data_IF_653822402017
#
_entry.id   IF_653822402017
#
_cell.length_a   1.000
_cell.length_b   1.000
_cell.length_c   1.000
_cell.angle_alpha   90.00
_cell.angle_beta   90.00
_cell.angle_gamma   90.00
#
_symmetry.space_group_name_H-M   'P 1'
#
loop_
_entity.id
_entity.type
_entity.pdbx_description
1 polymer ?
#
# COMPACT_ATOMS: atom_id res chain seq x y z
N UNK A 1 15.88 -2.34 -22.27
CA UNK A 1 14.81 -1.15 -22.96
C UNK A 1 14.34 -0.87 -21.92
N UNK A 2 14.36 0.80 -21.42
CA UNK A 2 13.57 1.50 -20.30
C UNK A 2 12.33 1.74 -21.11
N UNK A 3 11.57 1.20 -20.25
CA UNK A 3 9.74 1.63 -20.36
C UNK A 3 9.48 2.67 -19.79
N UNK A 4 8.64 3.43 -20.18
CA UNK A 4 8.00 4.69 -20.40
C UNK A 4 6.39 4.77 -20.72
N UNK A 5 6.11 5.68 -19.44
CA UNK A 5 4.62 6.16 -19.76
C UNK A 5 4.19 7.10 -20.59
N UNK A 6 2.63 6.91 -21.19
CA UNK A 6 2.56 7.57 -22.75
C UNK A 6 2.51 9.03 -22.25
N UNK A 7 2.80 9.57 -20.87
CA UNK A 7 3.08 11.46 -20.66
C UNK A 7 4.37 11.32 -20.66
N UNK A 8 5.70 10.63 -20.32
CA UNK A 8 6.89 10.51 -20.44
C UNK A 8 7.36 10.86 -22.07
N UNK A 9 6.71 10.75 -23.04
CA UNK A 9 7.05 10.70 -24.44
C UNK A 9 8.54 11.78 -24.41
N UNK A 10 8.47 13.34 -23.61
CA UNK A 10 9.38 14.30 -23.84
C UNK A 10 10.19 13.78 -23.14
N UNK A 11 10.68 13.27 -22.07
CA UNK A 11 11.56 12.20 -21.21
C UNK A 11 12.59 11.65 -21.86
N UNK A 12 11.52 10.74 -22.83
CA UNK A 12 12.00 9.68 -23.68
C UNK A 12 12.85 10.47 -24.64
N UNK A 13 12.29 11.28 -25.23
CA UNK A 13 13.68 11.77 -26.75
C UNK A 13 14.65 12.53 -26.34
N UNK A 14 14.47 13.68 -24.90
CA UNK A 14 15.72 13.93 -24.16
C UNK A 14 16.31 12.32 -23.58
N UNK A 15 16.24 11.75 -23.51
CA UNK A 15 17.02 10.72 -23.18
C UNK A 15 17.92 9.74 -23.75
N UNK A 16 16.80 9.40 -24.44
CA UNK A 16 17.69 9.17 -26.11
C UNK A 16 18.65 10.21 -26.74
N UNK A 17 18.38 11.40 -26.79
CA UNK A 17 19.54 12.49 -26.98
C UNK A 17 20.77 12.47 -26.36
N UNK A 18 20.47 12.40 -24.84
CA UNK A 18 21.77 12.10 -23.96
C UNK A 18 22.32 10.59 -24.35
N UNK A 19 21.87 9.93 -24.25
CA UNK A 19 22.25 8.34 -24.76
C UNK A 19 23.26 8.63 -26.18
N UNK A 20 22.94 9.00 -26.84
CA UNK A 20 23.24 9.62 -28.30
C UNK A 20 24.80 10.30 -28.45
N UNK A 21 24.26 11.26 -27.21
CA UNK A 21 25.38 12.06 -27.51
C UNK A 21 27.00 11.41 -26.69
N UNK A 22 26.77 10.52 -25.45
CA UNK A 22 27.36 9.51 -24.68
C UNK A 22 27.93 8.56 -25.66
N UNK A 23 27.26 8.10 -26.49
CA UNK A 23 28.30 7.18 -27.38
C UNK A 23 29.04 8.09 -28.65
N UNK A 24 30.40 7.77 -28.58
CA UNK A 24 31.43 7.96 -29.47
C UNK A 24 31.41 7.18 -30.52
N UNK A 25 30.43 5.91 -30.94
CA UNK A 25 30.55 5.62 -32.40
C UNK A 25 29.23 5.80 -33.10
N UNK A 26 28.51 6.87 -32.46
CA UNK A 26 26.90 7.34 -33.32
C UNK A 26 27.55 8.70 -33.90
N UNK A 27 28.54 9.16 -34.22
CA UNK A 27 29.36 10.57 -34.44
C UNK A 27 30.10 10.23 -35.78
N UNK A 28 30.08 10.45 -37.04
CA UNK A 28 30.89 9.93 -37.85
C UNK A 28 32.29 10.45 -37.82
N UNK A 29 33.14 9.90 -37.11
CA UNK A 29 34.25 10.20 -36.68
C UNK A 29 34.52 10.27 -35.49
N UNK A 30 35.25 10.02 -35.09
CA UNK A 30 36.07 9.98 -33.29
C UNK A 30 35.87 12.10 -32.31
N UNK A 31 34.53 12.36 -32.52
CA UNK A 31 34.27 13.19 -32.26
C UNK A 31 34.44 13.23 -30.38
N UNK A 32 35.31 14.68 -29.82
CA UNK A 32 34.65 14.65 -28.63
C UNK A 32 33.60 15.13 -27.72
N UNK A 33 33.29 14.31 -27.16
CA UNK A 33 32.16 13.99 -26.17
C UNK A 33 31.83 15.68 -26.23
N UNK A 34 30.62 16.01 -26.92
CA UNK A 34 30.28 17.95 -26.05
C UNK A 34 29.50 17.52 -25.21
N UNK A 35 30.29 17.56 -23.71
CA UNK A 35 30.16 17.40 -22.01
C UNK A 35 29.20 18.39 -21.74
N UNK A 36 29.47 19.75 -22.70
CA UNK A 36 28.40 21.35 -22.38
C UNK A 36 26.74 20.80 -22.80
N UNK A 37 26.85 20.10 -23.98
CA UNK A 37 25.69 19.73 -24.64
C UNK A 37 24.68 18.73 -24.00
N UNK A 38 25.48 17.91 -23.58
CA UNK A 38 25.34 16.55 -22.43
C UNK A 38 25.00 17.23 -21.12
N UNK A 39 25.33 18.64 -20.21
CA UNK A 39 25.02 18.87 -19.06
C UNK A 39 23.76 19.60 -19.79
N UNK A 40 23.36 20.80 -20.87
CA UNK A 40 22.39 21.45 -21.00
C UNK A 40 21.51 20.31 -20.61
N UNK A 41 21.08 19.34 -21.99
CA UNK A 41 20.05 18.51 -22.35
C UNK A 41 19.62 17.93 -20.51
N UNK A 42 20.83 17.28 -19.84
CA UNK A 42 19.76 16.66 -18.53
C UNK A 42 19.78 17.74 -17.98
N UNK A 43 19.85 19.06 -17.80
CA UNK A 43 19.58 19.71 -17.24
C UNK A 43 18.03 20.03 -17.67
N UNK A 44 17.36 20.09 -18.63
CA UNK A 44 16.26 19.93 -19.42
C UNK A 44 15.57 18.87 -19.07
N UNK A 45 15.96 17.80 -19.29
CA UNK A 45 15.64 16.49 -18.41
C UNK A 45 15.14 16.36 -17.12
N UNK A 46 15.67 17.37 -16.34
CA UNK A 46 15.91 16.92 -14.91
C UNK A 46 14.58 18.00 -14.94
N UNK A 47 14.21 19.50 -15.41
CA UNK A 47 13.47 20.33 -14.90
C UNK A 47 12.04 19.54 -15.87
N UNK A 48 11.66 18.83 -16.91
CA UNK A 48 10.87 17.91 -17.58
C UNK A 48 10.15 17.25 -16.51
N UNK A 49 11.55 16.35 -15.96
CA UNK A 49 10.79 15.71 -14.54
C UNK A 49 9.90 16.08 -13.60
N UNK A 50 10.33 16.99 -12.70
CA UNK A 50 9.99 17.79 -12.13
C UNK A 50 9.26 18.50 -12.65
N UNK A 51 8.78 18.84 -13.00
CA UNK A 51 7.62 19.52 -13.69
C UNK A 51 6.60 18.76 -14.07
N UNK A 52 6.29 17.37 -15.14
CA UNK A 52 5.63 16.39 -14.71
C UNK A 52 5.09 15.84 -13.87
N UNK A 53 6.41 15.10 -12.85
CA UNK A 53 6.33 13.99 -11.75
C UNK A 53 5.62 15.06 -10.24
N UNK A 54 6.02 16.47 -10.23
CA UNK A 54 5.33 17.28 -9.17
C UNK A 54 3.32 17.71 -9.46
N UNK A 55 3.64 17.72 -10.82
CA UNK A 55 1.73 18.02 -11.16
C UNK A 55 0.90 16.51 -11.74
N UNK A 56 1.32 15.38 -11.39
CA UNK A 56 0.53 13.77 -11.38
C UNK A 56 -0.84 14.21 -10.99
N UNK A 57 -1.66 13.56 -12.14
CA UNK A 57 -3.13 13.99 -11.93
C UNK A 57 -2.80 12.18 -11.20
N UNK A 58 -4.13 12.59 -10.68
CA UNK A 58 -4.62 10.74 -9.94
C UNK A 58 -4.45 9.40 -10.79
N UNK A 59 -4.71 9.96 -12.15
CA UNK A 59 -4.30 8.62 -12.84
C UNK A 59 -3.29 8.38 -13.48
N UNK A 60 -2.00 9.11 -14.03
CA UNK A 60 -0.82 9.22 -13.83
C UNK A 60 -0.35 8.80 -12.91
N UNK A 61 -0.78 9.32 -11.55
CA UNK A 61 -0.34 8.55 -10.26
C UNK A 61 -0.42 7.08 -10.32
N UNK A 62 -1.51 6.50 -10.66
CA UNK A 62 -1.98 5.00 -10.91
C UNK A 62 -1.20 4.76 -11.72
N UNK A 63 -0.97 5.06 -13.57
CA UNK A 63 0.62 4.47 -14.37
C UNK A 63 1.25 4.46 -13.85
N UNK A 64 2.06 5.03 -12.89
CA UNK A 64 3.45 5.35 -12.40
C UNK A 64 3.18 4.14 -11.00
N UNK A 65 1.93 4.29 -10.06
CA UNK A 65 1.98 2.99 -8.94
C UNK A 65 2.57 1.62 -9.58
N UNK A 66 1.77 1.56 -10.72
CA UNK A 66 1.94 0.17 -11.67
C UNK A 66 3.13 -0.16 -12.96
N UNK A 67 3.83 1.01 -12.72
CA UNK A 67 5.10 0.70 -13.60
C UNK A 67 5.95 -0.38 -13.37
N UNK A 68 6.18 -0.83 -14.62
CA UNK A 68 6.87 -2.54 -14.63
C UNK A 68 7.93 -2.40 -14.20
N UNK A 69 8.79 -1.18 -14.50
CA UNK A 69 10.07 -1.42 -13.87
C UNK A 69 9.88 -1.07 -11.84
N UNK A 70 8.88 -0.42 -11.49
CA UNK A 70 8.89 -0.57 -10.19
C UNK A 70 9.46 -1.34 -9.10
N UNK A 71 10.33 -1.10 -8.38
CA UNK A 71 10.80 -2.08 -7.09
C UNK A 71 9.89 -2.90 -6.86
N UNK A 72 9.96 -4.38 -6.46
CA UNK A 72 8.94 -4.89 -6.23
C UNK A 72 9.68 -5.74 -4.67
N UNK A 73 8.73 -6.31 -3.76
CA UNK A 73 8.53 -6.59 -2.62
C UNK A 73 10.10 -7.32 -2.56
N UNK A 74 10.02 -8.33 -3.56
CA UNK A 74 11.34 -8.64 -3.40
C UNK A 74 12.44 -8.14 -3.71
N UNK A 75 12.58 -7.29 -4.21
CA UNK A 75 14.12 -5.92 -3.93
C UNK A 75 14.12 -5.31 -2.64
N UNK A 76 12.97 -5.03 -1.91
CA UNK A 76 13.16 -4.82 -1.00
C UNK A 76 13.69 -5.60 0.23
N UNK A 77 13.28 -6.58 0.30
CA UNK A 77 13.30 -7.58 1.26
C UNK A 77 15.20 -8.01 1.03
N UNK A 78 15.52 -7.89 -0.41
CA UNK A 78 17.02 -8.56 -0.81
C UNK A 78 17.97 -7.79 -0.08
N UNK A 79 17.78 -6.21 -0.13
CA UNK A 79 18.38 -4.75 -0.05
C UNK A 79 18.46 -4.42 1.14
N UNK A 80 17.45 -4.99 1.93
CA UNK A 80 16.96 -3.83 3.71
C UNK A 80 17.67 -4.99 4.79
N UNK A 81 17.19 -6.24 4.50
CA UNK A 81 17.36 -7.08 5.25
C UNK A 81 18.17 -8.27 5.25
N UNK A 82 18.56 -9.05 6.73
CA UNK A 82 19.81 -9.52 6.44
C UNK A 82 19.30 -10.86 7.48
N UNK A 83 19.43 -11.89 6.86
CA UNK A 83 19.53 -13.43 7.70
C UNK A 83 17.88 -13.82 6.62
N UNK A 84 17.42 -13.27 5.68
CA UNK A 84 15.80 -13.69 5.64
C UNK A 84 15.65 -15.22 5.44
N UNK A 85 14.86 -16.05 6.10
CA UNK A 85 14.43 -17.32 6.09
C UNK A 85 13.10 -17.58 5.66
N UNK A 86 12.16 -17.35 4.49
CA UNK A 86 11.80 -17.79 4.13
C UNK A 86 10.96 -18.98 4.65
N UNK A 87 9.21 -18.54 4.94
CA UNK A 87 8.52 -19.48 5.48
C UNK A 87 7.27 -20.02 4.68
N UNK A 88 7.26 -20.79 4.18
CA UNK A 88 6.15 -21.58 3.33
C UNK A 88 4.60 -21.79 4.04
N UNK A 89 3.75 -21.87 3.12
CA UNK A 89 2.65 -22.79 2.97
C UNK A 89 1.40 -21.72 4.68
N UNK A 90 -0.01 -22.52 4.37
CA UNK A 90 -0.55 -22.38 5.28
C UNK A 90 -0.81 -22.93 6.35
N UNK A 91 -0.48 -24.51 6.27
CA UNK A 91 -0.52 -25.86 7.03
C UNK A 91 -2.23 -26.03 7.08
N UNK A 92 -2.47 -25.69 5.57
CA UNK A 92 -4.14 -26.12 5.73
C UNK A 92 -3.93 -26.66 4.04
N UNK A 93 -3.65 -26.12 2.81
CA UNK A 93 -4.03 -26.29 1.54
C UNK A 93 -2.68 -26.24 1.12
N UNK A 94 -1.84 -25.08 0.92
CA UNK A 94 -0.78 -25.09 0.34
C UNK A 94 0.34 -24.09 0.43
N UNK A 95 0.95 -23.42 -0.60
CA UNK A 95 1.65 -22.33 -0.73
C UNK A 95 0.67 -21.64 -2.09
N UNK A 96 0.82 -19.85 -1.41
CA UNK A 96 1.12 -19.14 -2.18
C UNK A 96 1.90 -18.42 -2.35
N UNK A 97 2.90 -17.88 -3.53
CA UNK A 97 3.91 -17.59 -4.28
C UNK A 97 3.26 -15.94 -4.45
N UNK A 98 2.11 -15.74 -4.08
CA UNK A 98 1.47 -14.10 -4.10
C UNK A 98 1.92 -13.37 -2.98
N UNK A 99 2.71 -13.80 -2.33
CA UNK A 99 3.24 -13.39 -0.78
C UNK A 99 4.41 -13.99 -0.59
N UNK A 100 5.40 -13.34 -0.51
CA UNK A 100 6.87 -13.72 0.28
C UNK A 100 6.57 -13.16 2.01
N UNK A 101 7.11 -14.24 2.67
CA UNK A 101 7.34 -14.32 3.89
C UNK A 101 7.97 -14.75 4.99
N UNK A 102 8.52 -14.22 6.14
CA UNK A 102 9.66 -14.70 6.39
C UNK A 102 10.38 -13.58 8.00
N UNK A 103 11.17 -14.49 8.49
CA UNK A 103 11.75 -13.96 9.85
C UNK A 103 13.40 -13.50 8.62
N UNK A 104 13.35 -12.19 9.62
CA UNK A 104 14.62 -11.70 9.22
C UNK A 104 15.70 -11.01 9.79
N UNK A 105 16.77 -10.28 10.23
CA UNK A 105 17.04 -8.88 10.43
C UNK A 105 16.75 -7.60 10.05
N UNK A 106 16.14 -6.96 10.48
CA UNK A 106 17.01 -5.61 10.41
C UNK A 106 17.52 -4.89 11.05
N UNK A 107 19.03 -3.89 10.82
CA UNK A 107 19.79 -3.65 11.80
C UNK A 107 20.56 -4.62 13.46
N UNK A 108 20.70 -5.78 12.53
CA UNK A 108 20.65 -6.84 13.52
C UNK A 108 19.80 -7.27 14.76
N UNK A 109 18.00 -6.13 14.66
CA UNK A 109 17.20 -6.79 15.27
C UNK A 109 16.45 -7.51 14.69
N UNK A 110 15.49 -8.85 15.01
CA UNK A 110 14.66 -9.99 14.84
C UNK A 110 13.17 -9.14 14.07
N UNK A 111 13.12 -9.63 12.89
CA UNK A 111 11.56 -8.90 12.47
C UNK A 111 10.88 -9.90 11.73
N UNK A 112 9.57 -10.03 11.27
CA UNK A 112 8.85 -10.68 10.63
C UNK A 112 8.66 -9.69 9.21
N UNK A 113 9.05 -10.16 8.07
CA UNK A 113 8.63 -9.78 6.91
C UNK A 113 7.91 -10.40 5.89
N UNK A 114 7.03 -9.56 5.54
CA UNK A 114 5.65 -9.90 4.56
C UNK A 114 5.85 -9.31 3.54
N UNK A 115 5.91 -9.59 1.97
CA UNK A 115 5.66 -9.09 1.33
C UNK A 115 5.01 -9.29 -0.15
N UNK A 116 4.06 -8.68 -0.85
CA UNK A 116 2.75 -9.17 -1.72
C UNK A 116 3.67 -9.20 -3.00
N UNK A 117 3.94 -9.70 -3.50
CA UNK A 117 4.73 -10.07 -4.90
C UNK A 117 4.49 -10.50 -6.41
N UNK A 118 4.81 -9.24 -7.25
CA UNK A 118 3.89 -9.46 -8.10
C UNK A 118 4.53 -10.15 -9.23
N UNK A 119 5.52 -10.40 -9.15
CA UNK A 119 6.66 -11.23 -9.99
C UNK A 119 7.48 -9.54 -11.00
N UNK A 120 8.90 -10.28 -11.47
CA UNK A 120 9.38 -9.53 -12.58
C UNK A 120 8.67 -9.50 -14.01
N UNK A 121 8.74 -10.83 -14.77
CA UNK A 121 9.09 -10.97 -15.76
C UNK A 121 7.26 -11.50 -15.94
N UNK A 122 6.90 -11.82 -17.51
CA UNK A 122 5.22 -12.47 -17.34
C UNK A 122 5.03 -13.56 -16.72
N UNK A 123 5.98 -14.68 -16.76
CA UNK A 123 5.61 -15.57 -16.07
C UNK A 123 5.96 -15.96 -14.58
N UNK A 124 6.74 -15.29 -14.00
CA UNK A 124 6.50 -15.26 -12.49
C UNK A 124 5.51 -14.38 -12.12
N UNK A 125 4.75 -13.10 -13.05
CA UNK A 125 3.42 -12.80 -12.85
C UNK A 125 2.41 -13.42 -12.85
N UNK A 126 2.39 -14.29 -13.76
CA UNK A 126 1.37 -15.23 -13.52
C UNK A 126 1.33 -16.38 -12.54
N UNK A 127 2.43 -16.87 -12.31
CA UNK A 127 2.80 -18.08 -10.92
C UNK A 127 2.57 -16.81 -9.66
N UNK A 128 2.66 -15.72 -9.04
CA UNK A 128 2.30 -14.86 -8.72
C UNK A 128 0.73 -14.34 -8.16
N UNK A 129 -0.03 -14.83 -9.79
CA UNK A 129 -1.13 -13.86 -9.77
C UNK A 129 -1.04 -12.15 -9.62
N UNK A 130 -0.12 -11.97 -10.23
CA UNK A 130 -0.02 -10.24 -10.31
C UNK A 130 -0.24 -10.11 -8.85
N UNK A 131 0.29 -10.56 -7.62
CA UNK A 131 0.19 -10.01 -6.09
C UNK A 131 -1.18 -10.01 -6.17
N UNK A 132 -2.15 -11.01 -6.32
CA UNK A 132 -3.28 -11.35 -5.79
C UNK A 132 -3.02 -12.34 -5.15
N UNK A 133 -2.98 -12.52 -3.75
CA UNK A 133 -3.83 -13.45 -2.72
C UNK A 133 -4.36 -14.19 -2.96
N UNK A 134 -4.04 -15.63 -2.71
CA UNK A 134 -5.49 -16.47 -2.39
C UNK A 134 -5.65 -16.73 -1.09
N UNK A 135 -6.78 -17.83 -0.68
CA UNK A 135 -6.93 -17.70 0.96
C UNK A 135 -5.37 -18.21 1.51
N UNK A 136 -4.99 -19.09 0.88
CA UNK A 136 -3.63 -19.82 1.78
C UNK A 136 -2.36 -18.76 2.01
N UNK A 137 -2.62 -17.59 0.86
CA UNK A 137 -1.44 -16.62 0.85
C UNK A 137 -1.80 -15.82 2.64
N UNK A 138 -3.26 -15.48 2.66
CA UNK A 138 -3.51 -14.51 4.21
C UNK A 138 -3.52 -15.71 5.56
N UNK A 139 -3.60 -17.26 5.50
CA UNK A 139 -3.66 -18.05 6.34
C UNK A 139 -2.10 -18.14 6.47
N UNK A 140 -1.37 -18.30 5.58
CA UNK A 140 -0.10 -18.02 5.92
C UNK A 140 0.94 -16.83 6.69
N UNK A 141 0.25 -15.61 6.19
CA UNK A 141 0.37 -14.31 6.99
C UNK A 141 -0.08 -14.47 8.00
N UNK A 142 -1.16 -14.80 8.52
CA UNK A 142 -2.04 -15.26 9.87
C UNK A 142 -0.97 -16.14 10.84
N UNK A 143 -0.95 -17.38 10.23
CA UNK A 143 0.31 -18.10 10.90
C UNK A 143 1.39 -17.11 11.52
N UNK A 144 2.02 -16.76 10.25
CA UNK A 144 3.31 -15.95 10.75
C UNK A 144 3.38 -14.42 12.13
N UNK A 145 2.11 -14.03 11.49
CA UNK A 145 1.76 -12.52 12.29
C UNK A 145 1.63 -13.42 14.31
N UNK A 146 1.15 -14.27 14.16
CA UNK A 146 0.73 -14.93 15.42
C UNK A 146 1.93 -15.51 16.07
N UNK A 147 2.97 -15.95 15.05
CA UNK A 147 4.32 -16.20 15.84
C UNK A 147 4.77 -14.98 16.27
N UNK A 148 5.31 -14.29 14.99
CA UNK A 148 6.10 -13.33 15.90
C UNK A 148 5.36 -12.33 16.83
N UNK A 149 4.21 -12.52 16.71
CA UNK A 149 3.44 -11.69 18.50
C UNK A 149 3.88 -12.75 19.60
N UNK A 150 3.96 -13.88 19.17
CA UNK A 150 4.04 -14.90 20.55
C UNK A 150 6.14 -14.85 21.44
N UNK A 151 6.36 -14.55 19.96
CA UNK A 151 8.44 -14.09 20.63
C UNK A 151 8.55 -12.54 20.20
N UNK A 152 7.43 -11.40 20.37
CA UNK A 152 7.26 -10.02 20.88
C UNK A 152 8.71 -9.45 19.29
N UNK A 153 7.96 -9.90 18.22
CA UNK A 153 9.03 -9.73 16.82
C UNK A 153 8.05 -8.49 16.14
N UNK A 154 8.74 -7.67 15.79
CA UNK A 154 7.97 -6.77 15.19
C UNK A 154 7.88 -6.41 13.87
N UNK A 155 6.78 -6.73 13.27
CA UNK A 155 6.21 -6.81 12.00
C UNK A 155 5.99 -5.89 10.90
N UNK A 156 6.80 -5.96 9.42
CA UNK A 156 6.94 -5.40 8.27
C UNK A 156 6.29 -5.95 7.24
N UNK A 157 5.13 -5.01 6.79
CA UNK A 157 4.60 -5.58 5.47
C UNK A 157 4.88 -4.51 4.34
N UNK A 158 5.24 -5.06 3.02
CA UNK A 158 5.14 -4.57 2.01
C UNK A 158 3.61 -5.15 1.26
N UNK A 159 3.43 -4.24 0.76
CA UNK A 159 1.77 -3.84 0.31
C UNK A 159 1.91 -3.67 -1.90
N UNK A 160 1.76 -4.63 -2.48
CA UNK A 160 1.95 -4.01 -3.99
C UNK A 160 0.62 -4.99 -4.17
N UNK A 161 -0.15 -4.68 -4.56
CA UNK A 161 -1.58 -5.84 -4.76
C UNK A 161 -2.69 -5.20 -5.74
N UNK A 162 -3.32 -5.47 -6.80
CA UNK A 162 -4.65 -4.88 -7.39
C UNK A 162 -5.82 -5.42 -6.75
N UNK A 163 -5.65 -6.33 -5.41
CA UNK A 163 -6.48 -6.69 -4.63
C UNK A 163 -6.62 -8.38 -4.50
N UNK A 164 -7.17 -8.69 -4.03
CA UNK A 164 -7.79 -10.21 -3.47
C UNK A 164 -7.58 -10.87 -5.06
N UNK A 165 -7.21 -12.50 -4.81
CA UNK A 165 -7.76 -13.05 -6.00
C UNK A 165 -8.84 -13.51 -6.22
N UNK A 166 -9.49 -13.20 -7.60
CA UNK A 166 -11.22 -13.57 -7.76
C UNK A 166 -11.97 -14.84 -8.18
N UNK A 167 -10.40 -15.71 -8.38
CA UNK A 167 -10.96 -16.84 -8.69
C UNK A 167 -12.09 -17.92 -7.90
N UNK A 168 -12.78 -18.91 -8.78
CA UNK A 168 -13.68 -19.87 -7.97
C UNK A 168 -13.07 -20.30 -7.32
N UNK A 169 -11.55 -21.15 -7.39
CA UNK A 169 -11.29 -21.95 -6.27
C UNK A 169 -10.79 -20.72 -5.10
N UNK A 170 -10.63 -19.83 -4.77
CA UNK A 170 -10.45 -18.98 -3.56
C UNK A 170 -11.71 -18.91 -2.98
N UNK A 171 -12.96 -18.65 -3.97
CA UNK A 171 -14.06 -18.60 -3.17
C UNK A 171 -14.21 -20.14 -2.15
N UNK A 172 -13.66 -20.76 -3.26
CA UNK A 172 -14.42 -22.12 -2.76
C UNK A 172 -13.45 -22.40 -1.35
N UNK A 173 -12.28 -22.16 -1.14
CA UNK A 173 -11.65 -22.24 0.11
C UNK A 173 -11.53 -21.00 1.23
N UNK A 174 -12.50 -20.25 0.54
CA UNK A 174 -12.91 -19.26 1.59
C UNK A 174 -12.19 -18.12 1.88
N UNK A 175 -12.35 -17.57 0.78
CA UNK A 175 -11.57 -15.43 0.56
C UNK A 175 -11.93 -14.72 1.00
N UNK A 176 -13.38 -14.76 1.20
CA UNK A 176 -13.75 -13.32 2.41
C UNK A 176 -13.56 -13.72 3.85
N UNK A 177 -13.81 -15.07 4.54
CA UNK A 177 -13.01 -15.47 5.43
C UNK A 177 -11.56 -15.06 6.15
N UNK A 178 -10.70 -15.59 5.14
CA UNK A 178 -9.20 -15.23 5.01
C UNK A 178 -8.74 -13.94 5.29
N UNK A 179 -9.20 -13.09 4.47
CA UNK A 179 -9.34 -11.74 4.52
C UNK A 179 -9.77 -11.47 5.89
N UNK A 180 -11.08 -11.21 5.96
CA UNK A 180 -11.62 -11.02 7.54
C UNK A 180 -10.52 -11.67 8.97
N UNK A 181 -10.09 -12.70 8.46
CA UNK A 181 -9.28 -13.40 9.76
C UNK A 181 -7.96 -12.62 9.81
N UNK A 182 -7.36 -12.34 8.33
CA UNK A 182 -6.00 -11.50 8.14
C UNK A 182 -6.36 -10.36 8.66
N UNK A 183 -7.61 -9.25 8.97
CA UNK A 183 -7.83 -8.01 9.67
C UNK A 183 -7.75 -8.60 10.92
N UNK A 184 -8.82 -9.23 11.47
CA UNK A 184 -9.05 -9.56 12.77
C UNK A 184 -7.22 -9.84 13.73
N UNK A 185 -6.85 -11.13 12.78
CA UNK A 185 -5.46 -11.04 13.29
C UNK A 185 -4.59 -9.56 13.59
N UNK A 186 -4.39 -8.71 12.54
CA UNK A 186 -3.85 -8.04 12.54
C UNK A 186 -4.03 -6.74 13.58
N UNK A 187 -5.73 -6.75 14.08
CA UNK A 187 -6.09 -6.19 15.25
C UNK A 187 -5.76 -6.30 16.53
N UNK A 188 -5.56 -7.52 16.52
CA UNK A 188 -5.37 -8.03 17.83
C UNK A 188 -3.92 -8.54 18.23
N UNK A 189 -2.55 -8.02 17.82
CA UNK A 189 -1.31 -8.24 17.80
C UNK A 189 -1.11 -6.99 18.90
N UNK A 190 0.06 -7.58 19.29
CA UNK A 190 0.38 -6.76 20.83
C UNK A 190 1.90 -6.07 20.37
N UNK A 191 2.31 -6.49 19.19
CA UNK A 191 3.63 -6.20 18.40
C UNK A 191 3.43 -5.01 17.62
N UNK A 192 5.01 -3.92 17.35
CA UNK A 192 4.82 -3.09 15.85
C UNK A 192 4.11 -3.18 15.14
N UNK A 193 3.84 -2.98 13.84
CA UNK A 193 3.00 -3.10 12.69
C UNK A 193 3.62 -2.00 11.73
N UNK A 194 4.31 -2.33 10.62
CA UNK A 194 4.43 -1.41 9.97
C UNK A 194 3.93 -2.11 8.67
N UNK A 195 2.98 -1.48 7.82
CA UNK A 195 2.97 -1.64 6.37
C UNK A 195 2.67 -0.38 5.58
N UNK A 196 3.46 -0.80 4.73
CA UNK A 196 4.29 -0.04 3.46
C UNK A 196 3.82 -0.07 2.12
N UNK A 197 2.91 0.64 1.18
CA UNK A 197 2.14 0.30 0.25
C UNK A 197 3.08 0.52 -0.51
N UNK A 198 4.08 0.13 -1.53
CA UNK A 198 4.71 0.50 -2.45
C UNK A 198 4.35 0.38 -3.99
N UNK A 199 3.61 0.56 -4.02
CA UNK A 199 3.18 0.31 -5.43
C UNK A 199 1.65 0.44 -5.92
N UNK A 200 0.69 -0.42 -5.40
CA UNK A 200 -0.52 -0.34 -5.53
C UNK A 200 -1.38 -1.32 -4.48
N UNK A 201 -2.17 -0.16 -3.80
CA UNK A 201 -2.81 -0.91 -2.15
C UNK A 201 -4.27 -1.03 -2.84
N UNK A 202 -4.58 -2.50 -3.43
CA UNK A 202 -6.21 -2.69 -3.44
C UNK A 202 -7.18 -3.76 -2.93
N UNK A 203 -7.61 -2.67 -2.10
CA UNK A 203 -9.09 -3.56 -1.69
C UNK A 203 -8.76 -4.23 -0.75
N UNK A 204 -9.70 -5.25 -0.48
CA UNK A 204 -9.52 -6.46 0.82
C UNK A 204 -7.81 -7.03 0.56
N UNK A 205 -7.40 -7.27 -0.57
CA UNK A 205 -5.86 -7.67 -0.43
C UNK A 205 -4.77 -6.80 -0.10
N UNK A 206 -5.08 -5.47 0.16
CA UNK A 206 -4.21 -4.28 0.70
C UNK A 206 -4.77 -4.75 2.04
N UNK A 207 -5.82 -4.45 2.80
CA UNK A 207 -6.58 -3.92 4.03
C UNK A 207 -6.28 -5.14 5.36
N UNK A 208 -6.04 -6.15 4.48
CA UNK A 208 -6.00 -7.53 5.36
C UNK A 208 -4.10 -7.62 5.93
N UNK A 209 -3.35 -6.86 5.49
CA UNK A 209 -2.32 -6.70 5.89
C UNK A 209 -2.18 -4.62 6.28
N UNK A 210 -2.44 -3.78 5.82
CA UNK A 210 -2.50 -2.34 6.23
C UNK A 210 -3.39 -2.30 7.22
N UNK A 211 -4.05 -3.33 7.97
CA UNK A 211 -4.43 -3.11 9.32
C UNK A 211 -3.58 -3.06 10.95
N UNK A 212 -2.15 -1.90 10.39
CA UNK A 212 -1.07 -1.78 10.92
C UNK A 212 -1.02 -0.76 12.01
N UNK A 213 -0.02 -0.87 12.98
CA UNK A 213 0.13 0.52 13.39
C UNK A 213 0.33 2.06 13.05
N UNK A 214 1.25 1.25 11.94
CA UNK A 214 1.68 2.44 10.97
C UNK A 214 1.29 2.07 9.51
N UNK A 215 0.92 3.05 8.37
CA UNK A 215 0.48 2.75 7.44
C UNK A 215 0.91 3.93 6.28
N UNK A 216 1.94 3.31 5.82
CA UNK A 216 3.14 4.53 4.93
C UNK A 216 2.93 4.30 3.60
N UNK A 217 3.12 4.73 2.68
CA UNK A 217 2.74 5.01 1.31
C UNK A 217 4.40 5.56 0.64
N UNK A 218 4.49 5.18 -0.51
CA UNK A 218 5.96 5.89 -1.43
C UNK A 218 4.58 6.44 -2.37
N UNK A 219 5.67 7.98 -2.30
CA UNK A 219 4.37 9.21 -2.79
C UNK A 219 4.13 9.51 -3.87
N UNK A 220 4.25 8.19 -5.15
CA UNK A 220 3.43 7.72 -6.39
C UNK A 220 2.67 6.41 -6.43
N UNK A 221 2.54 6.20 -4.35
CA UNK A 221 1.69 5.13 -4.69
C UNK A 221 0.61 5.11 -4.74
N UNK A 222 -0.77 4.28 -4.81
CA UNK A 222 -1.90 4.28 -4.97
C UNK A 222 -2.58 3.43 -3.94
N UNK A 223 -3.78 3.50 -3.33
CA UNK A 223 -3.88 2.86 -2.22
C UNK A 223 -5.78 3.15 -2.05
N UNK A 224 -6.63 2.06 -2.38
CA UNK A 224 -8.06 2.24 -2.80
C UNK A 224 -8.83 0.93 -2.91
N UNK A 225 -10.19 1.27 -2.58
CA UNK A 225 -11.01 0.23 -2.58
C UNK A 225 -11.59 -0.65 -4.20
N UNK A 226 -10.95 0.08 -4.48
CA UNK A 226 -11.61 -0.65 -5.83
C UNK A 226 -10.66 -0.12 -7.17
N UNK A 227 -10.26 -0.67 -8.45
CA UNK A 227 -9.17 -0.11 -9.37
C UNK A 227 -10.28 1.06 -9.89
N UNK A 228 -9.57 2.12 -10.32
CA UNK A 228 -10.32 3.26 -11.41
C UNK A 228 -10.96 3.06 -12.56
N UNK A 229 -10.69 1.58 -13.09
CA UNK A 229 -11.47 1.38 -14.19
C UNK A 229 -12.15 0.74 -13.77
N UNK A 230 -12.43 -0.27 -12.54
CA UNK A 230 -13.78 -0.62 -12.06
C UNK A 230 -14.84 0.49 -11.20
N UNK A 231 -13.82 1.28 -10.62
CA UNK A 231 -15.33 2.19 -10.29
C UNK A 231 -15.87 3.15 -11.32
N UNK A 232 -14.94 3.50 -12.74
CA UNK A 232 -15.88 4.05 -13.67
C UNK A 232 -16.49 3.09 -14.15
N UNK A 233 -16.93 1.89 -14.35
CA UNK A 233 -17.58 0.94 -14.76
C UNK A 233 -18.90 0.68 -14.28
N UNK A 234 -18.77 0.99 -12.63
CA UNK A 234 -19.65 0.66 -11.78
C UNK A 234 -20.40 1.98 -11.64
N UNK A 235 -20.08 2.98 -11.31
CA UNK A 235 -20.52 4.23 -11.54
C UNK A 235 -21.23 4.66 -12.37
N UNK A 236 -19.95 4.71 -13.29
CA UNK A 236 -20.90 5.74 -14.64
C UNK A 236 -21.28 4.56 -16.15
N UNK A 237 -20.97 3.32 -15.88
CA UNK A 237 -21.12 2.29 -16.74
C UNK A 237 -20.33 2.80 -17.99
N UNK A 238 -19.39 3.52 -17.92
CA UNK A 238 -18.25 4.15 -18.59
C UNK A 238 -17.12 3.51 -18.30
N UNK A 239 -16.14 2.75 -18.89
CA UNK A 239 -14.54 2.54 -18.49
C UNK A 239 -14.00 3.72 -19.16
N UNK A 240 -14.31 4.36 -19.79
CA UNK A 240 -13.46 6.05 -20.25
C UNK A 240 -13.00 6.86 -19.19
N UNK A 241 -14.33 6.94 -18.48
CA UNK A 241 -14.50 8.00 -16.96
C UNK A 241 -13.01 7.95 -16.01
N UNK A 242 -12.11 6.88 -16.29
CA UNK A 242 -11.73 6.37 -15.44
C UNK A 242 -10.91 7.29 -14.65
N UNK A 243 -10.55 8.60 -15.51
CA UNK A 243 -10.01 9.98 -14.43
C UNK A 243 -10.83 10.82 -13.83
N UNK A 244 -12.19 10.55 -14.23
CA UNK A 244 -12.99 11.26 -13.10
C UNK A 244 -13.21 10.19 -12.37
N UNK A 245 -13.27 8.58 -12.08
CA UNK A 245 -13.16 8.08 -10.85
C UNK A 245 -11.78 8.26 -10.08
N UNK A 246 -10.82 8.55 -10.80
CA UNK A 246 -9.72 8.58 -9.95
C UNK A 246 -9.22 9.90 -8.99
N UNK A 247 -9.96 10.77 -9.77
CA UNK A 247 -10.46 12.30 -8.88
C UNK A 247 -11.04 12.09 -7.82
N UNK A 248 -12.33 11.35 -8.18
CA UNK A 248 -13.20 11.21 -6.79
C UNK A 248 -12.54 9.88 -5.87
N UNK A 249 -12.10 9.56 -6.06
CA UNK A 249 -11.90 8.21 -5.08
C UNK A 249 -10.76 8.23 -4.13
N UNK A 250 -9.49 9.91 -4.80
CA UNK A 250 -8.66 10.24 -3.38
C UNK A 250 -8.04 9.39 -3.17
N UNK A 251 -7.27 8.64 -3.63
CA UNK A 251 -6.33 7.33 -3.74
C UNK A 251 -5.01 7.74 -3.65
N UNK A 252 -4.48 8.88 -3.96
CA UNK A 252 -3.17 9.64 -3.91
C UNK A 252 -2.22 9.47 -2.68
N UNK A 253 -1.21 9.22 -1.89
CA UNK A 253 -0.83 9.35 -1.01
C UNK A 253 -1.01 10.66 -0.55
N UNK A 254 -1.04 12.06 -0.93
CA UNK A 254 -1.15 13.21 -0.68
C UNK A 254 -2.70 13.61 -0.20
N UNK A 255 -3.67 12.56 -0.86
CA UNK A 255 -4.81 12.59 -0.19
C UNK A 255 -5.22 12.05 0.66
N UNK A 256 -4.71 11.20 0.98
CA UNK A 256 -4.85 10.07 2.08
C UNK A 256 -4.45 9.95 3.23
N UNK A 257 -3.25 10.97 3.34
CA UNK A 257 -2.11 11.67 4.50
C UNK A 257 -3.17 12.96 5.03
N UNK A 258 -3.88 13.61 3.86
CA UNK A 258 -4.80 14.83 4.26
C UNK A 258 -6.11 14.10 5.23
N UNK A 259 -6.76 12.97 4.65
CA UNK A 259 -7.59 12.34 5.31
C UNK A 259 -7.29 11.16 6.24
N UNK A 260 -6.11 10.96 6.97
CA UNK A 260 -5.42 10.28 8.37
C UNK A 260 -5.75 9.17 8.03
N UNK A 261 -5.97 8.27 6.93
CA UNK A 261 -5.76 7.14 5.99
C UNK A 261 -4.60 5.96 6.59
N UNK A 262 -3.50 7.51 5.71
CA UNK A 262 -2.20 6.82 6.46
C UNK A 262 -1.27 7.35 7.39
N UNK A 263 -0.13 7.64 7.71
CA UNK A 263 0.19 7.90 8.87
C UNK A 263 1.82 8.81 8.29
N UNK A 264 2.30 7.96 6.75
CA UNK A 264 3.48 8.98 6.63
C UNK A 264 3.75 8.66 4.71
N UNK A 265 4.23 9.50 4.38
CA UNK A 265 4.50 9.37 2.51
C UNK A 265 6.52 8.98 2.70
N UNK A 266 6.82 8.27 2.28
CA UNK A 266 8.00 8.39 1.81
C UNK A 266 8.06 8.78 0.13
N UNK A 267 9.26 9.94 0.59
CA UNK A 267 9.46 10.70 -0.53
C UNK A 267 10.20 9.62 -1.81
N UNK A 268 9.59 9.87 -3.08
CA UNK A 268 10.05 9.08 -4.63
C UNK A 268 11.23 10.07 -5.01
N UNK A 269 12.64 9.45 -5.82
CA UNK A 269 13.24 10.15 -6.47
C UNK A 269 12.51 10.97 -7.38
N UNK A 270 13.52 11.99 -8.24
CA UNK A 270 12.69 12.84 -9.16
C UNK A 270 12.38 11.75 -10.66
N UNK A 271 10.83 11.62 -10.80
CA UNK A 271 10.59 10.67 -12.06
C UNK A 271 10.17 9.26 -11.12
N UNK A 272 10.33 9.18 -9.49
CA UNK A 272 9.62 7.38 -9.52
C UNK A 272 10.41 6.43 -8.80
N UNK A 273 10.65 6.12 -8.26
CA UNK A 273 11.15 4.82 -7.67
C UNK A 273 12.02 4.06 -8.28
N UNK A 274 11.44 3.16 -9.60
CA UNK A 274 11.83 2.81 -10.39
C UNK A 274 13.01 3.67 -10.96
N UNK A 275 14.00 4.88 -10.70
CA UNK A 275 14.63 5.72 -11.72
C UNK A 275 16.26 5.58 -10.56
N UNK A 276 15.54 5.51 -9.52
CA UNK A 276 16.95 5.43 -8.33
C UNK A 276 16.40 4.45 -7.13
N UNK A 277 16.70 3.61 -7.19
CA UNK A 277 16.28 2.10 -6.30
C UNK A 277 17.44 2.77 -5.01
N UNK A 278 18.44 2.92 -4.84
CA UNK A 278 19.26 3.23 -4.01
C UNK A 278 19.37 4.03 -3.42
N UNK A 279 18.61 5.54 -4.01
CA UNK A 279 17.73 6.56 -3.41
C UNK A 279 16.18 6.33 -2.02
N UNK A 280 15.53 5.33 -3.14
CA UNK A 280 14.15 4.18 -2.43
C UNK A 280 14.68 3.58 -1.26
N UNK A 281 15.87 3.08 -1.34
CA UNK A 281 16.36 1.75 -0.54
C UNK A 281 16.39 3.07 1.17
N UNK A 282 17.32 3.70 0.87
CA UNK A 282 17.90 5.08 1.95
C UNK A 282 16.73 5.60 2.75
N UNK A 283 16.05 5.64 1.30
CA UNK A 283 14.46 6.56 2.43
C UNK A 283 13.64 5.67 2.83
N UNK A 284 13.48 4.39 2.40
CA UNK A 284 12.70 3.34 3.24
C UNK A 284 12.82 3.20 4.49
N UNK A 285 14.11 2.87 4.34
CA UNK A 285 15.58 2.27 5.53
C UNK A 285 15.26 3.02 6.71
N UNK A 286 15.21 4.30 6.37
CA UNK A 286 15.35 5.76 7.48
C UNK A 286 13.80 5.38 7.78
N UNK A 287 12.68 5.43 7.33
CA UNK A 287 10.99 5.66 7.30
C UNK A 287 11.06 4.32 8.69
N UNK A 288 11.36 3.15 8.25
CA UNK A 288 10.96 1.98 9.45
C UNK A 288 12.10 1.84 10.28
N UNK A 289 13.36 2.57 9.98
CA UNK A 289 14.07 3.17 11.72
C UNK A 289 13.34 3.88 12.51
N UNK A 290 12.69 4.58 11.90
CA UNK A 290 12.22 6.02 13.04
C UNK A 290 11.02 5.23 13.37
N UNK A 291 9.96 4.69 12.76
CA UNK A 291 8.87 4.06 12.90
C UNK A 291 9.16 2.68 14.21
N UNK A 292 9.99 1.97 14.32
CA UNK A 292 10.24 1.21 14.97
C UNK A 292 10.62 1.84 16.28
N UNK A 293 11.96 2.35 15.94
CA UNK A 293 12.06 3.51 17.26
C UNK A 293 10.85 3.79 17.97
N UNK A 294 10.22 4.27 17.51
CA UNK A 294 8.97 4.87 18.35
C UNK A 294 8.26 3.85 18.90
N UNK A 295 8.80 2.43 18.77
CA UNK A 295 7.36 1.61 19.83
C UNK A 295 8.30 0.96 20.72
N UNK A 296 9.30 1.60 20.58
CA UNK A 296 10.45 0.67 21.64
C UNK A 296 10.06 0.96 23.05
N UNK A 297 9.77 1.87 23.48
CA UNK A 297 9.35 2.54 24.67
C UNK A 297 8.23 2.31 24.85
N UNK A 298 6.98 1.58 24.06
CA UNK A 298 5.72 1.11 24.48
C UNK A 298 5.14 0.14 24.74
N UNK A 299 4.30 -0.44 25.95
CA UNK A 299 4.28 -1.34 25.79
C UNK A 299 3.17 -2.25 24.75
N UNK A 300 3.10 -3.72 25.22
CA UNK A 300 1.99 -3.95 24.38
C UNK A 300 1.07 -4.00 24.07
N UNK A 301 0.12 -3.37 25.47
CA UNK A 301 -1.04 -2.82 25.47
C UNK A 301 -1.30 -1.95 24.71
N UNK A 302 -0.10 -0.57 24.82
CA UNK A 302 -0.09 0.39 24.52
C UNK A 302 0.05 0.46 22.85
N UNK A 303 0.64 -0.71 22.15
CA UNK A 303 0.77 -0.50 20.38
C UNK A 303 -0.78 -0.88 20.03
N UNK A 304 -1.25 -2.23 20.95
CA UNK A 304 -2.44 -2.66 20.61
C UNK A 304 -3.57 -1.69 20.57
N UNK A 305 -3.89 -0.74 21.35
CA UNK A 305 -4.52 0.38 21.86
C UNK A 305 -4.21 1.32 20.88
N UNK A 306 -3.01 2.00 20.58
CA UNK A 306 -2.79 2.85 20.09
C UNK A 306 -3.29 2.60 18.02
N UNK A 307 -3.40 1.28 17.74
CA UNK A 307 -3.65 0.77 16.83
C UNK A 307 -5.34 0.86 16.58
N UNK A 308 -5.85 0.26 17.33
CA UNK A 308 -7.49 0.34 17.71
C UNK A 308 -7.97 1.78 17.56
N UNK A 309 -7.01 2.44 18.51
CA UNK A 309 -8.02 3.70 18.30
C UNK A 309 -7.45 4.55 17.39
N UNK A 310 -6.47 4.49 16.39
CA UNK A 310 -6.27 5.01 15.07
C UNK A 310 -7.44 4.90 14.13
N UNK A 311 -7.41 3.76 14.09
CA UNK A 311 -8.79 2.68 13.46
C UNK A 311 -10.40 4.04 13.22
N UNK A 312 -10.00 3.59 15.05
CA UNK A 312 -11.64 3.94 15.44
C UNK A 312 -11.94 5.51 15.05
N UNK A 313 -11.14 6.57 14.23
CA UNK A 313 -10.66 7.35 14.52
C UNK A 313 -11.38 8.04 13.00
N UNK A 314 -10.90 7.04 12.04
CA UNK A 314 -11.43 7.22 10.35
C UNK A 314 -12.78 7.57 10.56
N UNK A 315 -12.77 8.52 9.65
CA UNK A 315 -14.20 9.27 9.31
C UNK A 315 -15.38 9.48 10.34
N UNK A 316 -14.57 9.83 11.64
CA UNK A 316 -15.28 10.50 12.49
C UNK A 316 -15.46 11.61 12.64
N UNK A 317 -14.05 12.33 12.35
CA UNK A 317 -13.86 14.12 12.18
C UNK A 317 -14.67 14.83 11.73
N UNK A 318 -15.37 13.97 10.17
CA UNK A 318 -16.20 14.53 9.45
C UNK A 318 -17.32 14.75 9.73
N UNK A 319 -18.65 14.93 10.54
CA UNK A 319 -19.78 14.95 11.16
C UNK A 319 -20.70 14.35 11.53
N UNK A 320 -20.51 13.52 12.18
CA UNK A 320 -21.55 12.31 12.82
C UNK A 320 -21.51 12.12 14.41
N UNK A 321 -20.15 12.07 14.92
CA UNK A 321 -19.95 12.25 16.64
C UNK A 321 -18.53 13.00 16.86
N UNK A 322 -18.65 14.56 17.01
CA UNK A 322 -17.74 14.94 17.82
C UNK A 322 -17.51 14.46 19.03
N UNK A 323 -16.84 13.66 19.82
CA UNK A 323 -16.70 13.13 21.09
C UNK A 323 -15.09 12.65 21.30
N UNK A 324 -14.30 13.83 22.37
CA UNK A 324 -13.70 13.41 22.93
C UNK A 324 -13.15 12.25 23.79
N UNK A 325 -14.30 11.04 23.82
CA UNK A 325 -13.80 10.50 24.73
C UNK A 325 -13.36 9.03 23.97
N UNK A 326 -12.67 8.40 24.73
CA UNK A 326 -11.70 7.69 24.64
C UNK A 326 -12.61 6.29 24.09
N UNK A 327 -12.13 5.92 22.71
CA UNK A 327 -12.71 4.92 21.94
C UNK A 327 -12.30 3.30 22.07
N UNK A 328 -11.61 3.32 23.26
CA UNK A 328 -10.90 2.04 23.66
C UNK A 328 -12.03 1.26 24.29
N UNK A 329 -13.26 1.74 24.55
CA UNK A 329 -14.39 0.71 25.31
C UNK A 329 -15.80 1.12 23.95
N UNK A 330 -15.71 -0.44 23.41
CA UNK A 330 -16.98 -0.66 22.43
C UNK A 330 -18.26 -0.91 23.11
N UNK A 331 -18.00 -0.17 24.37
CA UNK A 331 -19.52 -0.60 25.31
C UNK A 331 -20.80 0.55 24.67
N UNK A 332 -21.53 0.57 23.60
CA UNK A 332 -22.47 0.79 23.16
C UNK A 332 -23.36 1.12 24.46
N UNK A 333 -23.52 2.74 24.79
CA UNK A 333 -24.14 3.00 25.40
C UNK A 333 -25.31 2.53 25.31
N UNK A 334 -26.19 1.95 26.13
CA UNK A 334 -27.86 1.62 25.51
C UNK A 334 -28.52 2.93 25.86
N UNK A 335 -29.04 4.11 24.89
CA UNK A 335 -29.67 4.62 24.48
C UNK A 335 -31.05 3.98 24.78
N UNK A 336 -31.78 4.58 26.42
CA UNK A 336 -32.51 4.02 26.47
C UNK A 336 -34.02 4.52 25.82
N UNK A 337 -34.52 3.40 25.19
CA UNK A 337 -35.49 3.10 23.87
C UNK A 337 -36.63 3.41 24.86
N UNK A 338 -36.64 3.01 25.95
CA UNK A 338 -37.73 3.65 27.05
C UNK A 338 -38.43 5.20 26.97
N UNK A 339 -36.98 6.22 26.69
CA UNK A 339 -37.57 7.32 26.76
C UNK A 339 -38.74 7.89 24.85
N UNK A 340 -38.28 7.45 24.24
CA UNK A 340 -39.33 7.40 23.34
C UNK A 340 -40.37 6.97 23.04
N UNK A 341 -40.78 5.93 23.57
CA UNK A 341 -41.93 5.68 23.91
C UNK A 341 -42.93 6.23 25.24
N UNK A 342 -42.24 7.26 26.13
CA UNK A 342 -42.80 8.03 27.19
C UNK A 342 -43.17 8.82 26.73
N UNK A 343 -42.83 9.88 25.64
CA UNK A 343 -42.67 11.17 24.80
C UNK A 343 -44.17 11.12 24.09
N UNK A 344 -44.71 10.02 23.31
CA UNK A 344 -45.81 9.95 22.42
C UNK A 344 -46.78 9.44 23.30
N UNK A 345 -47.74 10.09 24.33
CA UNK A 345 -49.20 9.50 24.58
C UNK A 345 -50.01 9.71 23.80
N UNK A 346 -50.32 8.57 22.56
CA UNK A 346 -51.40 8.28 21.52
C UNK A 346 -52.42 8.26 22.43
N UNK A 347 -53.64 8.70 23.04
CA UNK A 347 -54.63 8.20 23.19
C UNK A 347 -55.60 7.57 21.55
N UNK A 348 -55.42 6.34 22.09
CA UNK A 348 -56.28 5.82 21.22
C UNK A 348 -57.62 5.68 21.69
N UNK A 349 -58.64 7.01 21.43
CA UNK A 349 -60.16 6.71 22.17
C UNK A 349 -60.65 5.22 21.10
N UNK A 350 -60.78 4.22 22.18
CA UNK A 350 -61.97 3.42 21.93
C UNK A 350 -63.12 3.92 22.02
N UNK A 351 -63.96 4.23 20.72
CA UNK A 351 -64.97 3.71 20.74
C UNK A 351 -66.42 2.63 20.53
N UNK A 352 -66.51 2.43 21.69
CA UNK A 352 -67.76 1.27 21.74
C UNK A 352 -69.00 2.03 21.34
N UNK A 353 -69.48 1.24 20.50
CA UNK A 353 -71.45 0.91 20.00
C UNK A 353 -71.61 0.38 19.01
#
# INVERSE_FOLDING_TARGET
>A
MKNYLNFENEIKNLENEIEKLKDPYNQEGLSEVDTQKISSTQAELDEKLKNIYSNLDPWQTTMVARHEDRPKSKFFIDNLFEDFISLSGDRHYGEDKSVLTGFAKFKGNSVLVIGQEKGEDLDSRIERNFGMMRPEGYRKTIRLMNLANKFNIPIISFIDTPGAYPGVGAEERGQAEAIAKSIECCMELKVPTIAIIIGEGGSGGAIALASSNKVIMFENAIYSVISPEGCATILWRDPKKMLDAAKAMKLSAKDLLKLKVIDEIIPEPLGGAHRDRDTMLENLKTSITQNLDYFKDLSPEEIANERKNKFLKIGRNDGFISTTEDLSSLTIKKNNFENIFKSKKIQIGIGIS
#
